data_IF_229454849814
#
_entry.id   IF_229454849814
#
_cell.length_a   1.000
_cell.length_b   1.000
_cell.length_c   1.000
_cell.angle_alpha   90.00
_cell.angle_beta   90.00
_cell.angle_gamma   90.00
#
_symmetry.space_group_name_H-M   'P 1'
#
loop_
_entity.id
_entity.type
_entity.pdbx_description
1 polymer ?
#
# COMPACT_ATOMS: atom_id res chain seq x y z
N UNK A 1 1.35 12.28 17.48
CA UNK A 1 1.52 11.68 15.98
C UNK A 1 3.01 11.81 15.89
N UNK A 2 3.67 12.44 15.86
CA UNK A 2 5.36 12.60 15.79
C UNK A 2 6.21 11.86 16.66
N UNK A 3 5.83 11.46 18.01
CA UNK A 3 6.37 10.98 18.84
C UNK A 3 5.88 9.46 18.91
N UNK A 4 4.93 9.35 18.04
CA UNK A 4 5.08 7.57 18.11
C UNK A 4 5.69 7.03 17.11
N UNK A 5 5.61 7.76 16.44
CA UNK A 5 6.29 7.42 14.67
C UNK A 5 7.78 7.30 15.28
N UNK A 6 8.39 8.44 16.24
CA UNK A 6 9.81 8.30 16.48
C UNK A 6 10.09 6.91 17.59
N UNK A 7 9.12 6.48 18.10
CA UNK A 7 9.57 5.23 19.09
C UNK A 7 9.42 4.03 18.36
N UNK A 8 8.54 4.06 17.23
CA UNK A 8 8.14 2.70 16.54
C UNK A 8 9.88 2.61 15.59
N UNK A 9 10.31 4.05 15.18
CA UNK A 9 11.39 3.51 14.16
C UNK A 9 12.73 3.47 14.96
N UNK A 10 12.95 3.76 16.47
CA UNK A 10 13.50 3.72 17.29
C UNK A 10 13.80 1.86 17.57
N UNK A 11 12.47 1.75 18.28
CA UNK A 11 12.44 0.22 18.16
C UNK A 11 12.88 -0.72 17.50
N UNK A 12 12.20 -0.52 15.91
CA UNK A 12 12.30 -1.29 15.04
C UNK A 12 14.26 -1.20 14.48
N UNK A 13 14.81 -0.65 14.60
CA UNK A 13 16.11 0.26 15.19
C UNK A 13 17.22 -1.30 16.03
N UNK A 14 16.55 -1.10 17.01
CA UNK A 14 16.44 -2.30 18.34
C UNK A 14 16.53 -3.26 17.64
N UNK A 15 15.40 -3.70 17.03
CA UNK A 15 15.24 -5.04 16.76
C UNK A 15 15.81 -5.98 15.83
N UNK A 16 16.08 -5.15 14.98
CA UNK A 16 17.33 -4.90 14.06
C UNK A 16 19.01 -5.20 14.34
N UNK A 17 19.15 -4.27 14.95
CA UNK A 17 20.10 -4.71 15.61
C UNK A 17 20.44 -6.16 16.79
N UNK A 18 19.47 -6.56 17.23
CA UNK A 18 19.55 -7.59 18.02
C UNK A 18 19.35 -8.81 17.09
N UNK A 19 19.12 -8.81 15.58
CA UNK A 19 18.83 -10.08 14.92
C UNK A 19 20.83 -10.54 14.90
N UNK A 20 20.91 -11.44 14.80
CA UNK A 20 22.00 -12.37 14.42
C UNK A 20 22.32 -12.98 13.08
N UNK A 21 23.13 -12.46 12.29
CA UNK A 21 23.27 -12.88 10.65
C UNK A 21 24.02 -13.87 10.93
N UNK A 22 25.02 -14.27 12.05
CA UNK A 22 25.23 -15.29 11.83
C UNK A 22 25.33 -16.47 12.74
N UNK A 23 24.12 -16.54 13.52
CA UNK A 23 23.54 -17.55 14.80
C UNK A 23 23.41 -19.35 13.87
N UNK A 24 23.91 -19.97 14.99
CA UNK A 24 24.02 -21.42 15.17
C UNK A 24 22.34 -21.42 15.21
N UNK A 25 21.36 -21.00 15.70
CA UNK A 25 20.01 -20.87 15.90
C UNK A 25 19.34 -21.75 14.42
N UNK A 26 18.49 -22.93 14.42
CA UNK A 26 17.72 -23.23 13.32
C UNK A 26 16.61 -22.25 12.41
N UNK A 27 16.59 -22.36 11.09
CA UNK A 27 15.53 -21.53 10.60
C UNK A 27 14.61 -21.23 11.17
N UNK A 28 13.75 -21.96 11.48
CA UNK A 28 12.55 -21.58 12.53
C UNK A 28 12.75 -20.46 13.28
N UNK A 29 13.87 -20.66 14.34
CA UNK A 29 13.90 -19.99 15.21
C UNK A 29 14.54 -18.32 14.59
N UNK A 30 15.14 -18.78 13.57
CA UNK A 30 15.44 -17.19 12.68
C UNK A 30 14.52 -16.48 12.18
N UNK A 31 13.33 -17.31 11.67
CA UNK A 31 12.13 -16.26 11.03
C UNK A 31 11.26 -15.91 11.92
N UNK A 32 11.00 -16.66 13.28
CA UNK A 32 10.47 -16.18 14.57
C UNK A 32 10.75 -15.34 15.02
N UNK A 33 12.34 -14.71 15.58
CA UNK A 33 13.27 -13.67 15.34
C UNK A 33 12.49 -12.02 14.93
N UNK A 34 12.51 -12.31 13.59
CA UNK A 34 11.66 -11.64 12.74
C UNK A 34 10.36 -10.95 13.09
N UNK A 35 9.82 -11.68 13.34
CA UNK A 35 8.23 -11.61 13.44
C UNK A 35 7.77 -9.83 13.57
N UNK A 36 8.77 -9.88 15.51
CA UNK A 36 8.64 -8.08 16.06
C UNK A 36 9.28 -7.02 15.13
N UNK A 37 10.02 -7.36 14.34
CA UNK A 37 10.35 -6.87 13.42
C UNK A 37 9.13 -6.75 12.29
N UNK A 38 9.05 -7.09 11.69
CA UNK A 38 7.25 -7.28 10.96
C UNK A 38 6.08 -6.63 11.25
N UNK A 39 6.13 -7.23 12.33
CA UNK A 39 5.14 -6.10 13.25
C UNK A 39 5.03 -5.08 13.65
N UNK A 40 6.68 -4.71 14.26
CA UNK A 40 7.06 -2.62 14.27
C UNK A 40 7.16 -2.15 12.78
N UNK A 41 7.37 -2.64 11.79
CA UNK A 41 7.14 -2.25 10.23
C UNK A 41 5.97 -2.16 9.72
N UNK A 42 4.93 -2.57 10.08
CA UNK A 42 3.62 -2.37 9.61
C UNK A 42 3.16 -1.68 10.60
N UNK A 43 3.19 -1.40 11.63
CA UNK A 43 2.88 -0.22 12.61
C UNK A 43 3.74 1.00 12.08
N UNK A 44 4.61 1.11 11.99
CA UNK A 44 5.22 2.48 11.47
C UNK A 44 4.41 2.93 10.62
N UNK A 45 4.33 1.69 9.31
CA UNK A 45 3.70 2.00 7.66
C UNK A 45 2.27 2.66 8.19
N UNK A 46 1.37 2.04 8.63
CA UNK A 46 0.07 2.22 9.13
C UNK A 46 0.12 3.91 9.99
N UNK A 47 0.76 3.79 10.67
CA UNK A 47 0.79 5.48 11.83
C UNK A 47 1.01 6.57 10.65
N UNK A 48 1.54 6.45 9.01
CA UNK A 48 1.93 7.39 8.70
C UNK A 48 0.76 8.06 8.21
N UNK A 49 -0.75 7.25 8.31
CA UNK A 49 -2.00 7.87 7.87
C UNK A 49 -2.48 8.22 9.34
N UNK A 50 -3.36 9.71 9.50
CA UNK A 50 -3.70 9.92 10.61
C UNK A 50 -4.96 8.57 10.34
N UNK A 51 -4.92 8.80 11.84
CA UNK A 51 -5.98 7.24 12.48
C UNK A 51 -7.18 8.00 12.60
N UNK A 52 -7.55 9.47 12.73
CA UNK A 52 -9.37 10.14 12.39
C UNK A 52 -9.47 9.94 11.35
N UNK A 53 -8.82 10.19 9.93
CA UNK A 53 -8.56 10.34 8.54
C UNK A 53 -9.03 8.91 8.06
N UNK A 54 -8.23 7.64 8.55
CA UNK A 54 -8.85 6.31 8.18
C UNK A 54 -8.53 5.24 9.02
N UNK A 55 -9.44 4.50 9.51
CA UNK A 55 -9.86 3.58 10.53
C UNK A 55 -9.56 1.99 10.14
N UNK A 56 -9.48 1.86 8.87
CA UNK A 56 -9.51 0.47 7.95
C UNK A 56 -8.41 0.75 6.84
N UNK A 57 -7.61 -0.85 6.86
CA UNK A 57 -6.93 -0.78 5.40
C UNK A 57 -7.09 -0.06 4.55
N UNK A 58 -8.53 -0.42 4.34
CA UNK A 58 -9.35 0.03 2.91
C UNK A 58 -9.12 1.85 2.67
N UNK A 59 -9.44 2.42 3.75
CA UNK A 59 -9.45 3.83 4.08
C UNK A 59 -8.15 4.15 4.38
N UNK A 60 -7.59 3.41 4.81
CA UNK A 60 -5.77 3.91 4.51
C UNK A 60 -5.43 4.18 3.03
N UNK A 61 -5.48 2.93 2.20
CA UNK A 61 -5.12 2.85 1.03
C UNK A 61 -5.59 3.84 0.20
N UNK A 62 -7.04 3.73 -0.09
CA UNK A 62 -7.89 5.39 -0.15
C UNK A 62 -7.62 6.70 0.12
N UNK A 63 -7.18 7.09 1.26
CA UNK A 63 -6.55 8.11 1.71
C UNK A 63 -5.63 8.29 1.47
N UNK A 64 -4.38 7.56 1.25
CA UNK A 64 -3.38 7.66 0.50
C UNK A 64 -3.26 7.71 -1.50
N UNK A 65 -4.20 7.29 -2.18
CA UNK A 65 -4.34 7.32 -3.23
C UNK A 65 -5.06 8.31 -3.78
N UNK A 66 -5.81 9.51 -3.13
CA UNK A 66 -6.62 10.71 -3.06
C UNK A 66 -5.33 11.92 -2.69
N UNK A 67 -4.28 11.32 -2.18
CA UNK A 67 -3.48 12.36 -2.22
C UNK A 67 -2.51 12.95 -3.45
N UNK A 68 -2.12 11.48 -3.89
CA UNK A 68 -1.51 11.95 -5.34
C UNK A 68 -2.34 11.09 -6.25
N UNK A 69 -3.47 12.18 -7.08
CA UNK A 69 -4.64 11.54 -7.98
C UNK A 69 -3.45 11.94 -9.29
N UNK A 70 -3.57 10.99 -10.36
CA UNK A 70 -2.80 10.43 -11.51
C UNK A 70 -1.33 10.32 -11.29
N UNK A 71 -1.03 9.97 -10.06
CA UNK A 71 0.42 9.44 -9.87
C UNK A 71 0.39 7.68 -9.58
N UNK A 72 1.55 7.14 -10.08
CA UNK A 72 1.77 5.82 -10.66
C UNK A 72 2.20 5.14 -8.86
N UNK A 73 1.56 4.61 -8.19
CA UNK A 73 1.44 4.34 -6.59
C UNK A 73 1.88 2.51 -6.99
N UNK A 74 2.71 2.75 -6.49
CA UNK A 74 3.53 0.96 -6.36
C UNK A 74 3.00 -0.04 -5.54
N UNK A 75 2.38 -0.99 -5.75
CA UNK A 75 2.01 -2.18 -4.80
C UNK A 75 2.36 -2.19 -3.80
N UNK A 76 4.26 -1.95 -3.28
CA UNK A 76 4.67 -1.63 -1.70
C UNK A 76 4.13 -0.59 -0.99
N UNK A 77 3.84 0.42 -1.88
CA UNK A 77 3.30 1.82 -1.53
C UNK A 77 1.94 1.55 -1.02
N UNK A 78 1.43 0.83 -1.16
CA UNK A 78 -0.36 0.19 -0.57
C UNK A 78 0.33 -0.60 0.34
N UNK A 79 0.93 -1.59 0.09
CA UNK A 79 1.23 -2.51 1.08
C UNK A 79 1.93 -1.81 2.55
N UNK A 80 2.56 -0.86 2.62
CA UNK A 80 2.99 -0.36 3.73
C UNK A 80 2.41 0.45 4.22
N UNK A 81 0.97 1.33 3.56
CA UNK A 81 -0.02 2.26 4.26
C UNK A 81 -0.91 1.52 4.58
N UNK A 82 -1.16 -0.12 4.20
CA UNK A 82 -2.29 -1.10 4.32
C UNK A 82 -1.94 -1.71 5.54
N UNK A 83 -0.64 -1.89 5.62
CA UNK A 83 -0.29 -2.98 7.07
C UNK A 83 -1.18 -4.18 6.75
N UNK A 84 -1.33 -4.43 5.82
CA UNK A 84 -1.54 -6.10 5.85
C UNK A 84 -1.55 -6.78 4.30
N UNK A 85 -1.34 -7.92 4.32
CA UNK A 85 -1.04 -8.83 2.99
C UNK A 85 -2.27 -8.69 1.85
N UNK A 86 -3.42 -8.52 2.52
CA UNK A 86 -4.94 -8.65 1.82
C UNK A 86 -4.90 -7.46 0.98
N UNK A 87 -4.32 -6.37 0.73
CA UNK A 87 -4.18 -5.50 -0.07
C UNK A 87 -4.99 -5.02 -1.13
N UNK A 88 -4.44 -5.86 -1.88
CA UNK A 88 -4.78 -6.08 -3.56
C UNK A 88 -6.64 -6.43 -3.29
N UNK A 89 -7.20 -7.34 -2.15
CA UNK A 89 -8.46 -7.27 -2.78
C UNK A 89 -9.55 -6.03 -1.53
N UNK A 90 -8.59 -5.13 -0.69
CA UNK A 90 -9.12 -3.58 -0.51
C UNK A 90 -9.41 -2.87 -1.36
N UNK A 91 -8.17 -2.74 -2.50
CA UNK A 91 -7.84 -2.26 -3.73
C UNK A 91 -9.04 -2.84 -4.70
N UNK A 92 -9.39 -4.14 -4.82
CA UNK A 92 -10.63 -3.94 -5.75
C UNK A 92 -11.93 -3.71 -5.16
N UNK A 93 -12.07 -3.90 -3.80
CA UNK A 93 -13.06 -3.48 -3.11
C UNK A 93 -13.35 -1.84 -3.45
N UNK A 94 -12.09 -1.08 -3.14
CA UNK A 94 -12.22 0.16 -3.63
C UNK A 94 -12.92 0.72 -5.26
N UNK A 95 -12.24 -0.12 -5.69
CA UNK A 95 -12.85 0.16 -7.50
C UNK A 95 -14.34 -0.61 -7.49
N UNK A 96 -14.25 -1.91 -7.02
CA UNK A 96 -15.86 -2.74 -7.56
C UNK A 96 -16.82 -1.95 -6.83
N UNK A 97 -16.79 -2.16 -5.50
CA UNK A 97 -17.85 -1.92 -4.57
C UNK A 97 -18.19 -0.56 -3.95
N UNK A 98 -17.04 0.54 -4.41
CA UNK A 98 -17.44 1.52 -3.63
C UNK A 98 -16.98 2.81 -5.12
N UNK A 99 -16.93 2.43 -6.71
CA UNK A 99 -16.79 2.90 -7.84
C UNK A 99 -15.53 3.95 -7.71
N UNK A 100 -14.46 3.44 -6.63
CA UNK A 100 -12.96 4.53 -7.40
C UNK A 100 -12.46 4.28 -8.80
N UNK A 101 -12.31 5.82 -9.40
CA UNK A 101 -11.70 5.65 -10.29
C UNK A 101 -9.98 5.24 -10.40
N UNK A 102 -9.75 3.49 -9.78
CA UNK A 102 -8.69 3.14 -9.34
C UNK A 102 -7.98 2.26 -10.70
N UNK A 103 -7.09 2.87 -11.80
CA UNK A 103 -7.06 1.94 -12.52
C UNK A 103 -5.49 0.74 -12.07
N UNK A 104 -5.02 -0.24 -12.49
CA UNK A 104 -4.18 -1.26 -12.47
C UNK A 104 -3.40 -1.10 -13.67
N UNK A 105 -2.05 -1.17 -13.81
CA UNK A 105 -0.93 -1.24 -14.73
C UNK A 105 -1.65 -2.66 -15.63
N UNK A 106 -2.08 -3.27 -15.38
CA UNK A 106 -2.55 -4.56 -16.05
C UNK A 106 -3.82 -3.86 -16.96
N UNK A 107 -4.63 -3.43 -16.38
CA UNK A 107 -5.77 -2.65 -17.02
C UNK A 107 -5.54 -1.07 -18.17
N UNK A 108 -4.35 -0.66 -17.46
CA UNK A 108 -3.74 0.13 -18.37
C UNK A 108 -3.27 -0.35 -19.46
N UNK A 109 -2.47 -1.12 -19.43
CA UNK A 109 -1.71 -1.92 -20.58
C UNK A 109 -3.48 -2.82 -21.40
N UNK A 110 -4.27 -3.35 -21.03
CA UNK A 110 -4.90 -3.46 -21.63
C UNK A 110 -5.95 -2.67 -22.52
N UNK A 111 -6.29 -1.69 -21.92
CA UNK A 111 -6.57 -0.02 -22.66
C UNK A 111 -5.64 0.47 -23.84
N UNK A 112 -4.39 0.74 -23.38
CA UNK A 112 -3.28 1.29 -24.16
C UNK A 112 -3.30 0.15 -25.57
N UNK A 113 -3.45 -0.70 -25.48
CA UNK A 113 -3.76 -2.15 -26.69
C UNK A 113 -4.90 -1.37 -27.30
N UNK A 114 -5.58 -1.50 -26.65
CA UNK A 114 -7.24 -1.21 -27.35
C UNK A 114 -7.30 0.11 -28.13
N UNK A 115 -6.28 0.96 -27.76
CA UNK A 115 -6.21 2.24 -28.30
C UNK A 115 -7.52 3.30 -27.25
N UNK A 116 -7.79 2.97 -26.40
CA UNK A 116 -9.23 3.58 -25.53
C UNK A 116 -8.14 4.60 -24.26
N UNK A 117 -6.38 4.89 -24.45
CA UNK A 117 -6.19 5.77 -23.14
C UNK A 117 -6.35 7.24 -23.93
N UNK A 118 -7.38 7.65 -24.19
CA UNK A 118 -7.53 8.94 -24.55
C UNK A 118 -7.91 10.27 -23.21
N UNK A 119 -6.92 11.49 -23.15
CA UNK A 119 -7.30 11.70 -21.92
C UNK A 119 -6.94 11.16 -20.92
N UNK A 120 -5.89 10.09 -20.81
CA UNK A 120 -5.36 9.33 -19.66
C UNK A 120 -4.07 10.11 -18.69
N UNK A 121 -3.55 9.43 -17.71
CA UNK A 121 -1.80 9.82 -17.42
C UNK A 121 -1.37 8.79 -18.21
N UNK A 122 0.09 9.25 -17.97
CA UNK A 122 1.10 8.53 -18.82
C UNK A 122 1.17 7.38 -17.84
N UNK A 123 0.69 6.41 -18.30
CA UNK A 123 1.23 5.11 -17.71
C UNK A 123 1.96 3.89 -18.40
N UNK A 124 3.10 4.78 -19.10
CA UNK A 124 4.28 3.73 -19.57
C UNK A 124 5.08 3.11 -18.66
N UNK A 125 5.68 3.36 -17.70
CA UNK A 125 6.44 3.28 -16.09
C UNK A 125 5.32 2.24 -15.35
N UNK A 126 3.85 1.84 -15.74
CA UNK A 126 3.18 1.55 -14.49
C UNK A 126 3.68 -0.50 -14.60
N UNK A 127 3.80 -0.95 -13.49
CA UNK A 127 4.07 -2.26 -13.50
C UNK A 127 2.45 -2.82 -13.12
N UNK A 128 2.17 -4.02 -13.93
CA UNK A 128 1.25 -5.00 -13.49
C UNK A 128 0.48 -4.99 -12.02
N UNK A 129 1.38 -5.13 -11.15
CA UNK A 129 0.65 -4.49 -9.62
C UNK A 129 1.05 -3.06 -9.24
N UNK A 130 0.86 -1.94 -10.17
CA UNK A 130 1.07 -0.93 -9.79
C UNK A 130 -0.16 -0.20 -9.59
N UNK A 131 -0.86 0.60 -9.34
CA UNK A 131 -2.25 1.54 -9.51
C UNK A 131 -2.25 2.80 -10.01
N UNK A 132 -2.99 3.26 -10.44
CA UNK A 132 -3.34 5.09 -10.14
C UNK A 132 -4.88 5.85 -9.97
N UNK A 133 -4.88 6.76 -9.52
CA UNK A 133 -6.24 7.10 -9.25
C UNK A 133 -6.78 8.23 -10.09
N UNK A 134 -7.43 7.60 -11.14
CA UNK A 134 -7.37 8.49 -12.58
C UNK A 134 -8.60 9.92 -12.07
N UNK A 135 -9.69 9.09 -11.41
CA UNK A 135 -10.58 10.49 -11.00
C UNK A 135 -10.72 10.52 -9.50
N UNK A 136 -10.88 11.74 -8.51
CA UNK A 136 -11.05 11.91 -7.45
C UNK A 136 -12.36 12.09 -7.32
N UNK A 137 -13.26 11.59 -7.83
CA UNK A 137 -14.65 11.68 -7.86
C UNK A 137 -14.88 9.99 -7.55
N UNK A 138 -15.87 9.91 -6.68
CA UNK A 138 -16.46 8.53 -6.94
C UNK A 138 -17.66 8.52 -7.32
N UNK A 139 -17.19 7.41 -8.11
CA UNK A 139 -19.09 7.12 -9.02
C UNK A 139 -20.03 5.74 -8.32
N UNK A 140 -20.55 6.09 -8.10
CA UNK A 140 -21.62 5.57 -7.35
C UNK A 140 -22.79 4.85 -8.07
N UNK A 141 -22.56 5.33 -9.29
CA UNK A 141 -23.45 4.41 -9.77
C UNK A 141 -22.97 3.19 -10.92
N UNK A 142 -21.21 2.87 -10.79
CA UNK A 142 -20.77 2.12 -11.84
C UNK A 142 -20.15 0.90 -10.54
N UNK A 143 -20.68 0.66 -9.19
CA UNK A 143 -20.61 0.17 -8.28
C UNK A 143 -22.31 -1.08 -8.06
#
# INVERSE_FOLDING_TARGET
MALKKAQLKQQLIQLLAAFETGSRADLRTQVLSLLPVWDTLKELGTSLVPADMAKSARDRILFYLRQYPCQIISHKEIMIVAGISEWARRVRELRVEYGWSIMSGKTSRDMQEAGELVNMPDCSAMKPEDYILVNEHQDRDAA
#
